data_IF_379802620811
#
_entry.id   IF_379802620811
#
_cell.length_a   1.000
_cell.length_b   1.000
_cell.length_c   1.000
_cell.angle_alpha   90.00
_cell.angle_beta   90.00
_cell.angle_gamma   90.00
#
_symmetry.space_group_name_H-M   'P 1'
#
loop_
_entity.id
_entity.type
_entity.pdbx_description
1 polymer ?
#
# COMPACT_ATOMS: atom_id res chain seq x y z
N UNK A 1 -12.18 10.58 -0.87
CA UNK A 1 -12.96 9.65 -0.41
C UNK A 1 -12.19 8.20 -0.45
N UNK A 2 -11.19 7.68 -1.27
CA UNK A 2 -11.06 6.06 -1.09
C UNK A 2 -9.41 6.20 -0.22
N UNK A 3 -9.03 7.51 0.32
CA UNK A 3 -7.91 7.68 1.15
C UNK A 3 -8.52 7.51 2.98
N UNK A 4 -9.55 8.48 2.87
CA UNK A 4 -10.30 8.76 3.82
C UNK A 4 -11.12 7.47 4.83
N UNK A 5 -11.68 6.40 3.55
CA UNK A 5 -11.52 5.15 4.12
C UNK A 5 -10.90 4.42 4.33
N UNK A 6 -9.68 4.27 3.75
CA UNK A 6 -8.61 3.42 4.00
C UNK A 6 -7.98 4.18 5.32
N UNK A 7 -7.36 5.26 6.01
CA UNK A 7 -7.28 6.26 6.93
C UNK A 7 -8.07 6.01 7.97
N UNK A 8 -9.69 5.99 8.21
CA UNK A 8 -10.54 5.70 8.85
C UNK A 8 -10.41 4.48 9.49
N UNK A 9 -10.79 3.37 8.09
CA UNK A 9 -10.48 1.72 8.99
C UNK A 9 -9.62 1.51 9.65
N UNK A 10 -7.94 2.32 8.84
CA UNK A 10 -6.75 1.80 9.96
C UNK A 10 -6.43 2.21 10.90
N UNK A 11 -6.89 3.68 11.17
CA UNK A 11 -7.33 3.83 12.49
C UNK A 11 -7.85 3.47 13.42
N UNK A 12 -9.04 2.63 13.27
CA UNK A 12 -10.27 1.34 13.97
C UNK A 12 -8.95 0.76 14.23
N UNK A 13 -8.25 0.43 13.54
CA UNK A 13 -7.48 -0.87 14.12
C UNK A 13 -6.14 -0.53 14.42
N UNK A 14 -5.93 0.54 14.96
CA UNK A 14 -4.15 1.01 15.51
C UNK A 14 -3.31 1.11 14.91
N UNK A 15 -3.60 1.31 13.30
CA UNK A 15 -2.46 1.10 12.64
C UNK A 15 -2.10 2.50 12.19
N UNK A 16 -0.36 2.84 12.22
CA UNK A 16 -0.14 3.76 11.38
C UNK A 16 -0.43 3.67 9.63
N UNK A 17 -1.28 4.95 8.95
CA UNK A 17 -1.20 4.72 8.00
C UNK A 17 -1.02 5.83 7.12
N UNK A 18 -0.20 6.13 5.97
CA UNK A 18 0.03 7.04 4.84
C UNK A 18 -0.60 6.99 3.93
N UNK A 19 -1.48 8.28 2.76
CA UNK A 19 -2.43 7.78 1.85
C UNK A 19 -1.93 8.73 0.95
N UNK A 20 -1.41 8.16 0.08
CA UNK A 20 -0.56 9.00 -0.74
C UNK A 20 -1.86 9.04 -2.59
N UNK A 21 -2.77 10.39 -2.28
CA UNK A 21 -3.47 10.22 -3.34
C UNK A 21 -3.15 10.56 -4.57
N UNK A 22 -3.62 10.04 -5.73
CA UNK A 22 -3.46 10.66 -7.39
C UNK A 22 -4.22 11.19 -7.93
N UNK A 23 -5.03 12.51 -8.03
CA UNK A 23 -6.02 12.71 -9.15
C UNK A 23 -5.13 13.33 -10.66
N UNK A 24 -6.34 14.14 -10.96
CA UNK A 24 -5.76 14.67 -12.11
C UNK A 24 -4.91 16.11 -11.55
N UNK A 25 -4.56 16.55 -10.84
CA UNK A 25 -4.24 17.62 -10.51
C UNK A 25 -2.93 17.20 -10.11
N UNK A 26 -2.33 15.71 -10.08
CA UNK A 26 -1.18 15.17 -9.68
C UNK A 26 -0.97 14.49 -8.00
N UNK A 27 -0.01 14.16 -7.60
CA UNK A 27 0.03 13.41 -6.34
C UNK A 27 -0.31 14.40 -4.66
N UNK A 28 -1.07 14.15 -4.30
CA UNK A 28 -1.31 14.79 -2.79
C UNK A 28 -0.85 13.52 -1.94
N UNK A 29 -0.38 14.43 -0.41
CA UNK A 29 0.39 13.80 -0.12
C UNK A 29 1.57 12.53 -0.24
N UNK A 30 2.34 12.83 -0.83
CA UNK A 30 3.47 12.44 -1.06
C UNK A 30 4.47 11.23 -0.16
N UNK A 31 4.41 10.30 -0.48
CA UNK A 31 4.78 9.05 0.20
C UNK A 31 5.95 9.34 0.40
N UNK A 32 7.63 9.48 1.59
CA UNK A 32 8.88 9.48 1.20
C UNK A 32 9.52 8.77 1.51
N UNK A 33 10.59 8.29 0.70
CA UNK A 33 11.00 6.89 1.13
C UNK A 33 11.87 6.30 2.20
N UNK A 34 11.64 7.33 3.62
CA UNK A 34 11.88 6.87 4.65
C UNK A 34 10.53 6.23 5.43
N UNK A 35 9.33 6.55 4.83
CA UNK A 35 7.96 6.69 4.89
C UNK A 35 7.84 5.06 4.79
N UNK A 36 8.58 4.56 3.00
CA UNK A 36 8.04 3.44 3.05
C UNK A 36 8.95 2.26 3.63
N UNK A 37 10.54 3.16 3.67
CA UNK A 37 11.43 2.03 4.32
C UNK A 37 10.96 1.70 6.11
N UNK A 38 10.14 2.37 6.57
CA UNK A 38 9.48 1.91 7.56
C UNK A 38 7.95 1.11 7.69
N UNK A 39 7.36 1.41 6.70
CA UNK A 39 5.85 0.44 6.07
C UNK A 39 6.33 -1.01 6.44
N UNK A 40 5.55 -1.85 6.89
CA UNK A 40 5.74 -3.24 6.85
C UNK A 40 4.58 -4.00 5.48
N UNK A 41 3.66 -2.85 5.20
CA UNK A 41 2.78 -2.95 4.10
C UNK A 41 2.44 -1.75 2.74
N UNK A 42 2.95 -2.29 1.29
CA UNK A 42 2.03 -0.87 0.37
C UNK A 42 0.61 -1.41 0.28
N UNK A 43 -0.54 -0.88 -0.09
CA UNK A 43 -1.36 -1.14 -0.22
C UNK A 43 -1.89 -0.13 -1.80
N UNK A 44 -2.23 -0.71 -3.02
CA UNK A 44 -1.94 0.32 -4.01
C UNK A 44 -2.99 0.16 -4.54
N UNK A 45 -4.56 0.68 -4.38
CA UNK A 45 -5.43 1.03 -4.95
C UNK A 45 -5.71 1.91 -5.32
N UNK A 46 -5.32 1.46 -7.04
CA UNK A 46 -5.24 2.33 -8.72
C UNK A 46 -6.02 1.59 -9.40
N UNK A 47 -6.54 2.21 -10.00
CA UNK A 47 -7.37 1.76 -11.73
C UNK A 47 -6.39 2.35 -12.58
N UNK A 48 -5.30 2.84 -12.38
CA UNK A 48 -4.42 3.94 -13.25
C UNK A 48 -2.96 2.99 -12.95
N UNK A 49 -2.29 3.06 -13.96
CA UNK A 49 -0.51 2.66 -14.07
C UNK A 49 -0.13 4.12 -12.88
N UNK A 50 0.95 4.03 -11.92
CA UNK A 50 1.36 4.36 -10.63
C UNK A 50 2.97 4.28 -10.79
N UNK A 51 3.67 4.78 -10.72
CA UNK A 51 5.49 4.50 -10.28
C UNK A 51 5.14 3.80 -8.95
N UNK A 52 5.77 2.78 -8.89
CA UNK A 52 5.95 1.79 -7.59
C UNK A 52 7.29 1.47 -7.53
N UNK A 53 8.01 2.26 -7.83
CA UNK A 53 10.00 1.84 -7.84
C UNK A 53 10.45 1.92 -6.77
N UNK A 54 9.52 3.18 -6.12
CA UNK A 54 9.90 3.46 -4.75
C UNK A 54 9.54 2.17 -3.63
N UNK A 55 8.53 1.33 -4.00
CA UNK A 55 8.04 0.15 -3.18
C UNK A 55 8.81 -1.20 -3.56
N UNK A 56 10.02 -1.07 -4.12
CA UNK A 56 10.50 -2.21 -4.24
C UNK A 56 11.06 -2.90 -2.96
N UNK A 57 10.76 -4.28 -2.93
CA UNK A 57 11.42 -4.96 -2.33
C UNK A 57 10.58 -5.13 -1.10
N UNK A 58 10.02 -4.68 -0.72
CA UNK A 58 8.19 -4.27 0.05
C UNK A 58 7.30 -5.51 -0.30
N UNK A 59 6.21 -6.13 0.88
CA UNK A 59 5.06 -6.51 0.70
C UNK A 59 4.39 -5.61 0.15
N UNK A 60 3.84 -5.84 -0.86
CA UNK A 60 2.34 -4.84 -1.73
C UNK A 60 1.36 -5.83 -2.50
N UNK A 61 0.61 -5.16 -2.17
CA UNK A 61 -1.05 -5.38 -2.44
C UNK A 61 -1.93 -4.37 -3.44
N UNK A 62 -2.20 -4.69 -5.03
CA UNK A 62 -3.12 -4.25 -5.87
C UNK A 62 -4.27 -4.69 -5.48
N UNK A 63 -5.41 -3.19 -6.31
CA UNK A 63 -6.50 -3.30 -6.03
C UNK A 63 -7.31 -2.36 -6.69
N UNK A 64 -8.30 -1.82 -6.94
CA UNK A 64 -9.10 -0.81 -7.73
C UNK A 64 -9.54 0.45 -6.87
N UNK A 65 -9.59 1.31 -6.85
CA UNK A 65 -9.92 2.27 -6.09
C UNK A 65 -11.54 2.41 -5.40
N UNK A 66 -12.43 1.85 -6.48
CA UNK A 66 -13.93 1.28 -6.32
C UNK A 66 -13.86 0.28 -5.33
N UNK A 67 -12.80 -0.54 -5.22
CA UNK A 67 -12.81 -1.34 -4.13
C UNK A 67 -12.45 -0.81 -3.28
N UNK A 68 -11.22 -0.23 -2.73
CA UNK A 68 -10.79 0.38 -1.89
C UNK A 68 -11.68 1.44 -1.14
N UNK A 69 -12.89 2.14 -1.54
CA UNK A 69 -13.22 2.92 -1.09
C UNK A 69 -14.42 2.13 -0.62
N UNK A 70 -15.41 0.89 -1.22
CA UNK A 70 -16.65 0.07 -1.03
C UNK A 70 -16.33 -0.89 0.00
N UNK A 71 -15.43 -1.66 0.12
CA UNK A 71 -14.51 -2.98 0.66
C UNK A 71 -13.31 -2.64 1.14
N UNK A 72 -13.01 -0.94 1.92
CA UNK A 72 -11.89 -0.87 2.83
C UNK A 72 -11.79 -2.30 3.55
N UNK A 73 -12.30 -2.66 4.36
CA UNK A 73 -11.82 -3.37 5.62
C UNK A 73 -11.28 -4.70 4.87
N UNK A 74 -12.35 -5.04 3.82
CA UNK A 74 -11.62 -6.41 3.54
C UNK A 74 -10.37 -6.65 2.34
N UNK A 75 -10.13 -4.75 1.76
CA UNK A 75 -9.30 -5.03 0.97
C UNK A 75 -7.60 -5.03 2.46
N UNK A 76 -7.70 -4.02 3.10
CA UNK A 76 -6.60 -4.22 4.26
C UNK A 76 -6.58 -5.91 4.72
N UNK A 77 -7.67 -6.23 4.74
CA UNK A 77 -7.75 -8.14 5.20
C UNK A 77 -6.79 -8.83 4.55
N UNK A 78 -7.07 -8.88 3.64
CA UNK A 78 -6.81 -9.10 1.94
C UNK A 78 -5.24 -9.13 1.62
N UNK A 79 -4.64 -7.34 1.98
CA UNK A 79 -3.46 -7.02 1.96
C UNK A 79 -2.32 -7.84 2.89
N UNK A 80 -2.91 -8.27 4.41
CA UNK A 80 -2.35 -9.21 5.36
C UNK A 80 -2.06 -10.36 5.00
N UNK A 81 -2.56 -10.83 4.08
CA UNK A 81 -2.67 -12.48 4.21
C UNK A 81 -2.22 -12.50 2.36
N UNK A 82 -2.27 -12.03 1.35
CA UNK A 82 -1.66 -11.99 -0.58
C UNK A 82 -1.00 -11.15 -0.54
N UNK A 83 -0.73 -10.43 0.10
CA UNK A 83 0.44 -8.88 0.05
C UNK A 83 1.94 -10.16 -0.26
N UNK A 84 2.39 -9.84 -1.72
CA UNK A 84 3.51 -10.47 -2.05
C UNK A 84 4.54 -9.67 -2.95
N UNK A 85 5.91 -9.82 -2.15
CA UNK A 85 7.29 -8.86 -2.42
C UNK A 85 7.51 -8.57 -3.98
N UNK A 86 6.79 -6.96 -4.02
CA UNK A 86 6.79 -6.23 -5.03
C UNK A 86 8.48 -6.15 -5.74
N UNK A 87 8.62 -6.82 -6.91
CA UNK A 87 10.29 -6.27 -7.73
C UNK A 87 9.70 -5.95 -9.10
N UNK A 88 10.16 -4.17 -8.99
CA UNK A 88 9.73 -3.21 -10.36
C UNK A 88 10.63 -4.77 -11.44
N UNK A 89 9.86 -4.29 -12.17
CA UNK A 89 10.42 -5.75 -13.59
C UNK A 89 11.96 -4.96 -14.17
N UNK A 90 12.91 -4.40 -13.25
CA UNK A 90 14.31 -4.34 -13.50
C UNK A 90 15.29 -4.68 -13.24
N UNK A 91 15.19 -5.41 -12.22
CA UNK A 91 16.04 -6.10 -11.27
C UNK A 91 15.61 -7.72 -10.98
N UNK A 92 17.02 -8.51 -11.55
CA UNK A 92 16.42 -9.80 -11.20
C UNK A 92 17.54 -10.35 -9.78
N UNK A 93 16.84 -10.95 -8.81
CA UNK A 93 17.28 -12.18 -7.63
C UNK A 93 17.52 -11.21 -6.12
N UNK A 94 17.29 -12.17 -5.36
CA UNK A 94 16.54 -13.64 -5.30
C UNK A 94 15.51 -13.37 -4.25
N UNK A 95 14.52 -14.01 -3.66
CA UNK A 95 13.69 -14.35 -3.12
C UNK A 95 13.93 -14.52 -1.75
N UNK A 96 13.25 -13.06 -0.75
CA UNK A 96 12.76 -13.18 0.54
C UNK A 96 11.92 -13.39 1.26
N UNK A 97 11.71 -14.85 1.88
CA UNK A 97 10.16 -15.19 2.28
C UNK A 97 9.93 -14.07 3.15
N UNK A 98 8.91 -13.98 2.94
CA UNK A 98 8.34 -12.57 4.48
C UNK A 98 8.13 -13.23 5.71
N UNK A 99 8.90 -12.75 6.43
CA UNK A 99 8.69 -13.60 8.27
C UNK A 99 7.20 -12.26 8.40
N UNK A 100 6.18 -13.19 8.75
CA UNK A 100 5.25 -12.85 9.80
C UNK A 100 5.21 -12.08 10.78
N UNK A 101 5.69 -10.50 10.77
CA UNK A 101 5.55 -9.58 11.60
C UNK A 101 4.09 -9.33 11.71
N UNK A 102 3.60 -8.70 13.19
CA UNK A 102 2.44 -7.99 12.89
C UNK A 102 3.01 -6.46 12.15
N UNK A 103 2.30 -6.41 11.37
CA UNK A 103 2.05 -5.46 10.39
C UNK A 103 1.51 -4.22 11.41
N UNK A 104 2.39 -3.20 11.91
CA UNK A 104 1.71 -1.94 12.05
C UNK A 104 1.91 -0.90 11.35
N UNK A 105 2.65 -0.21 10.34
CA UNK A 105 2.84 0.56 9.47
C UNK A 105 2.38 0.00 8.10
N UNK A 106 1.75 0.83 7.48
CA UNK A 106 0.77 0.66 6.22
C UNK A 106 0.45 2.10 5.72
N UNK A 107 1.25 1.96 4.14
CA UNK A 107 1.22 2.85 3.04
C UNK A 107 0.26 1.95 2.03
N UNK A 108 -0.68 2.95 1.62
CA UNK A 108 -1.81 3.29 0.54
C UNK A 108 -1.35 4.35 -0.42
N UNK A 109 -1.34 4.12 -1.50
CA UNK A 109 -1.43 5.15 -2.50
C UNK A 109 -3.22 4.56 -3.37
N UNK A 110 -3.49 5.74 -3.79
CA UNK A 110 -4.92 5.70 -4.16
C UNK A 110 -5.46 6.34 -5.38
#
# INVERSE_FOLDING_TARGET
MAAEAIESEAKKRGWWVKVETRGSVGAGNAITPEEVAAADLVIVAADIEVDLDKFAGKPMYRTSTGLALKKTAQELDKAQVEAEIFQPQKSAAPRAQARRKRAQGLIATC
#
